data_IF_224835605709
#
_entry.id   IF_224835605709
#
_cell.length_a   1.000
_cell.length_b   1.000
_cell.length_c   1.000
_cell.angle_alpha   90.00
_cell.angle_beta   90.00
_cell.angle_gamma   90.00
#
_symmetry.space_group_name_H-M   'P 1'
#
loop_
_entity.id
_entity.type
_entity.pdbx_description
1 polymer ?
#
# COMPACT_ATOMS: atom_id res chain seq x y z
N UNK A 1 5.56 -2.21 13.29
CA UNK A 1 5.40 -1.98 11.84
C UNK A 1 4.80 -2.51 10.53
N UNK A 2 4.59 -2.38 9.48
CA UNK A 2 3.65 -3.34 8.29
C UNK A 2 4.76 -2.57 6.90
N UNK A 3 5.48 -3.38 6.50
CA UNK A 3 6.04 -3.14 5.46
C UNK A 3 5.22 -4.23 3.76
N UNK A 4 5.65 -3.20 2.87
CA UNK A 4 5.84 -4.03 1.48
C UNK A 4 6.83 -4.05 0.36
N UNK A 5 6.96 -5.33 -0.04
CA UNK A 5 8.42 -5.17 -0.14
C UNK A 5 8.08 -6.26 -1.95
N UNK A 6 8.72 -5.76 -2.49
CA UNK A 6 8.47 -6.27 -4.15
C UNK A 6 9.94 -7.11 -3.87
N UNK A 7 9.94 -8.50 -4.23
CA UNK A 7 10.68 -9.77 -4.32
C UNK A 7 10.55 -9.92 -6.48
N UNK A 8 12.04 -9.75 -6.53
CA UNK A 8 11.59 -10.13 -8.47
C UNK A 8 13.09 -11.29 -8.67
N UNK A 9 12.14 -12.03 -9.11
CA UNK A 9 13.20 -13.19 -10.06
C UNK A 9 14.55 -12.35 -10.63
N UNK A 10 15.98 -13.05 -9.88
CA UNK A 10 17.33 -12.46 -10.33
C UNK A 10 17.79 -11.69 -10.33
N UNK A 11 17.01 -10.50 -9.26
CA UNK A 11 17.52 -9.86 -8.58
C UNK A 11 17.83 -10.10 -7.13
N UNK A 12 19.02 -9.85 -6.70
CA UNK A 12 19.56 -9.86 -5.09
C UNK A 12 19.34 -9.30 -4.59
N UNK A 13 17.81 -9.60 -3.30
CA UNK A 13 17.36 -8.57 -2.82
C UNK A 13 17.17 -6.86 -2.93
N UNK A 14 16.13 -6.37 -3.01
CA UNK A 14 15.54 -5.48 -3.68
C UNK A 14 16.09 -4.24 -2.28
N UNK A 15 16.28 -2.89 -2.88
CA UNK A 15 16.80 -1.89 -1.96
C UNK A 15 15.60 -1.18 -0.92
N UNK A 16 15.23 -2.18 0.06
CA UNK A 16 14.36 -2.12 0.67
C UNK A 16 12.96 -2.10 0.80
N UNK A 17 12.10 -1.56 1.73
CA UNK A 17 10.53 -1.92 0.98
C UNK A 17 9.94 -0.72 0.07
N UNK A 18 9.34 -0.95 -0.45
CA UNK A 18 8.44 0.01 -1.63
C UNK A 18 7.59 0.74 -0.46
N UNK A 19 7.00 0.15 0.50
CA UNK A 19 6.28 1.33 1.48
C UNK A 19 6.47 0.48 2.75
N UNK A 20 6.28 1.45 3.72
CA UNK A 20 6.27 1.02 5.00
C UNK A 20 5.59 2.06 6.06
N UNK A 21 4.83 1.34 7.07
CA UNK A 21 3.77 2.55 8.36
C UNK A 21 4.32 1.55 9.39
N UNK A 22 4.58 2.37 10.15
CA UNK A 22 4.93 2.13 11.39
C UNK A 22 4.13 3.24 12.49
N UNK A 23 3.92 2.60 14.39
CA UNK A 23 3.42 2.90 15.25
C UNK A 23 1.77 2.88 15.02
N UNK A 24 1.21 3.17 15.73
CA UNK A 24 -0.61 3.41 16.35
C UNK A 24 -1.38 3.72 14.67
N UNK A 25 -2.26 3.38 14.42
CA UNK A 25 -3.08 3.79 12.99
C UNK A 25 -4.08 3.77 13.79
N UNK A 26 -4.79 3.75 14.87
CA UNK A 26 -5.84 3.70 15.23
C UNK A 26 -7.04 2.37 15.14
N UNK A 27 -8.00 3.29 15.32
CA UNK A 27 -9.22 1.76 15.99
C UNK A 27 -9.66 1.47 14.75
N UNK A 28 -9.88 2.05 13.41
CA UNK A 28 -10.56 2.15 12.41
C UNK A 28 -9.53 1.76 11.20
N UNK A 29 -10.46 1.04 9.67
CA UNK A 29 -9.79 0.52 8.64
C UNK A 29 -9.06 1.26 8.15
N UNK A 30 -7.93 1.39 7.61
CA UNK A 30 -7.16 2.36 6.51
C UNK A 30 -6.92 1.28 5.15
N UNK A 31 -7.43 2.38 4.12
CA UNK A 31 -6.52 1.99 2.63
C UNK A 31 -5.44 1.99 2.85
N UNK A 32 -4.25 1.69 2.18
CA UNK A 32 -3.06 1.87 1.73
C UNK A 32 -3.04 1.64 0.43
N UNK A 33 -2.40 1.84 -0.65
CA UNK A 33 -2.03 2.09 -2.02
C UNK A 33 -0.65 2.24 -2.21
N UNK A 34 0.26 1.15 -2.98
CA UNK A 34 1.24 0.97 -3.02
C UNK A 34 1.49 1.12 -4.73
N UNK A 35 1.97 1.81 -5.27
CA UNK A 35 2.53 1.62 -6.97
C UNK A 35 3.76 0.74 -7.06
N UNK A 36 4.43 -0.58 -7.82
CA UNK A 36 4.62 -1.09 -7.84
C UNK A 36 4.91 -1.34 -9.48
N UNK A 37 6.35 -1.26 -10.08
CA UNK A 37 7.20 -1.38 -11.16
C UNK A 37 7.81 -2.30 -11.39
N UNK A 38 7.29 -3.93 -11.19
CA UNK A 38 8.09 -5.06 -11.56
C UNK A 38 8.79 -5.31 -13.14
N UNK A 39 10.12 -5.36 -13.04
CA UNK A 39 10.79 -5.70 -14.52
C UNK A 39 10.89 -7.42 -14.42
N UNK A 40 10.34 -8.27 -13.86
CA UNK A 40 10.67 -9.33 -14.32
C UNK A 40 9.18 -10.11 -13.44
N UNK A 41 9.48 -11.48 -13.01
CA UNK A 41 8.30 -12.47 -12.51
C UNK A 41 8.42 -12.11 -10.92
N UNK A 42 7.44 -11.67 -10.46
CA UNK A 42 7.85 -10.97 -9.24
C UNK A 42 6.62 -11.48 -7.99
N UNK A 43 7.00 -11.43 -6.90
CA UNK A 43 6.20 -11.34 -5.47
C UNK A 43 6.14 -10.40 -4.87
N UNK A 44 4.72 -9.75 -4.04
CA UNK A 44 4.45 -8.86 -3.13
C UNK A 44 4.31 -9.50 -1.94
N UNK A 45 5.51 -9.03 -0.87
CA UNK A 45 5.54 -9.86 0.52
C UNK A 45 5.14 -8.36 1.24
N UNK A 46 3.94 -8.82 2.23
CA UNK A 46 3.68 -8.40 3.36
C UNK A 46 4.01 -8.52 4.46
N UNK A 47 4.77 -7.72 5.46
CA UNK A 47 5.74 -8.18 6.23
C UNK A 47 5.38 -7.19 7.83
N UNK A 48 4.38 -7.95 8.44
CA UNK A 48 4.78 -7.43 9.75
C UNK A 48 5.87 -7.50 10.56
N UNK A 49 6.07 -6.27 11.19
CA UNK A 49 7.61 -6.52 12.25
C UNK A 49 6.81 -5.80 13.64
N UNK A 50 7.01 -6.97 14.81
CA UNK A 50 5.90 -6.80 15.93
C UNK A 50 7.48 -5.48 16.60
N UNK A 51 6.42 -4.43 17.05
CA UNK A 51 7.13 -3.75 18.32
C UNK A 51 7.36 -4.42 19.56
N UNK A 52 7.91 -3.42 20.43
CA UNK A 52 8.22 -4.03 21.94
C UNK A 52 7.33 -4.42 22.47
N UNK A 53 6.26 -4.24 22.49
CA UNK A 53 4.98 -4.34 22.97
C UNK A 53 4.17 -5.51 23.33
N UNK A 54 3.01 -5.86 23.66
CA UNK A 54 2.30 -6.93 23.46
C UNK A 54 0.97 -6.72 23.04
N UNK A 55 0.60 -5.26 22.51
CA UNK A 55 -0.45 -5.40 21.27
C UNK A 55 -0.61 -6.57 20.15
N UNK A 56 -1.50 -6.61 19.93
CA UNK A 56 -1.70 -6.92 18.74
C UNK A 56 -2.17 -5.98 17.44
N UNK A 57 -1.17 -5.57 16.73
CA UNK A 57 -1.34 -4.53 16.01
C UNK A 57 -1.68 -4.46 14.59
N UNK A 58 -2.09 -5.43 13.48
CA UNK A 58 -1.93 -5.58 12.39
C UNK A 58 -2.80 -6.51 11.90
N UNK A 59 -4.22 -5.97 11.20
CA UNK A 59 -5.27 -6.69 10.70
C UNK A 59 -4.81 -6.28 8.78
N UNK A 60 -4.80 -7.32 8.37
CA UNK A 60 -5.13 -6.45 6.92
C UNK A 60 -6.32 -7.44 6.01
N UNK A 61 -7.27 -6.81 4.82
CA UNK A 61 -8.28 -7.17 4.55
C UNK A 61 -8.35 -6.65 2.84
N UNK A 62 -8.99 -7.39 2.25
CA UNK A 62 -9.38 -6.77 0.52
C UNK A 62 -7.88 -6.43 -0.50
N UNK A 63 -7.41 -7.21 -0.13
CA UNK A 63 -5.96 -7.26 -0.98
C UNK A 63 -6.44 -7.30 -2.53
N UNK A 64 -6.48 -6.27 -2.86
CA UNK A 64 -6.40 -6.31 -4.23
C UNK A 64 -5.13 -5.99 -5.59
N UNK A 65 -4.67 -6.89 -6.61
CA UNK A 65 -3.65 -6.18 -7.31
C UNK A 65 -4.20 -5.72 -8.54
N UNK A 66 -3.59 -4.62 -9.28
CA UNK A 66 -4.40 -3.95 -10.91
C UNK A 66 -3.17 -4.12 -11.41
N UNK A 67 -3.32 -4.23 -12.84
CA UNK A 67 -2.05 -4.00 -14.11
C UNK A 67 -2.32 -2.72 -14.62
N UNK A 68 -2.48 -1.25 -13.35
CA UNK A 68 -3.01 -0.07 -13.21
C UNK A 68 -2.20 0.96 -12.60
N UNK A 69 -1.87 2.04 -12.34
CA UNK A 69 -0.97 3.02 -11.58
C UNK A 69 -2.29 3.36 -10.32
N UNK A 70 -1.98 3.16 -9.10
CA UNK A 70 -3.07 3.65 -7.94
C UNK A 70 -3.46 4.89 -8.45
N UNK A 71 -4.82 5.36 -8.41
CA UNK A 71 -5.47 6.59 -8.66
C UNK A 71 -5.83 6.96 -6.97
N UNK A 72 -5.13 7.98 -6.70
CA UNK A 72 -6.01 8.94 -5.76
C UNK A 72 -6.87 9.64 -6.40
N UNK A 73 -8.22 9.14 -6.14
CA UNK A 73 -9.18 9.97 -6.62
C UNK A 73 -9.05 11.12 -5.45
N UNK A 74 -8.89 12.24 -5.82
CA UNK A 74 -8.96 13.38 -4.94
C UNK A 74 -10.36 13.66 -4.26
N UNK A 75 -10.07 14.11 -2.69
CA UNK A 75 -11.37 14.02 -2.10
C UNK A 75 -12.27 14.54 -2.39
N UNK A 76 -13.91 14.85 -2.57
CA UNK A 76 -14.96 15.45 -3.13
C UNK A 76 -15.06 16.03 -3.55
N UNK A 77 -14.17 17.31 -2.64
CA UNK A 77 -13.80 18.41 -2.47
C UNK A 77 -13.17 18.91 -3.79
N UNK A 78 -12.23 18.04 -4.63
CA UNK A 78 -11.90 18.97 -5.85
C UNK A 78 -12.75 18.47 -7.14
N UNK A 79 -13.78 17.62 -7.10
CA UNK A 79 -14.30 16.85 -7.77
C UNK A 79 -15.57 18.24 -8.40
N UNK A 80 -15.52 19.35 -7.06
CA UNK A 80 -16.36 20.65 -7.44
C UNK A 80 -16.05 21.71 -8.09
N UNK A 81 -14.49 21.63 -8.46
CA UNK A 81 -13.40 22.74 -8.96
C UNK A 81 -13.14 22.32 -10.44
N UNK A 82 -13.47 21.19 -10.62
CA UNK A 82 -13.57 20.44 -12.04
C UNK A 82 -15.03 20.60 -12.87
N UNK A 83 -15.24 21.91 -12.97
CA UNK A 83 -16.52 22.66 -13.46
C UNK A 83 -17.57 21.48 -14.27
N UNK A 84 -18.57 21.18 -14.02
CA UNK A 84 -19.62 20.21 -14.35
C UNK A 84 -19.59 19.78 -15.78
N UNK A 85 -19.18 18.33 -16.39
CA UNK A 85 -19.89 17.25 -17.15
C UNK A 85 -19.81 16.01 -16.54
N UNK A 86 -20.93 15.80 -16.67
CA UNK A 86 -21.78 14.92 -16.93
C UNK A 86 -22.88 14.38 -16.43
N UNK A 87 -24.00 14.36 -17.35
CA UNK A 87 -25.88 14.91 -17.50
C UNK A 87 -26.14 14.33 -15.99
#
# INVERSE_FOLDING_TARGET
TLNALLRQKGQAATEGPTWSLSGNQGDHWKQAKVSIHPTASFQVVLEGIRGPGIEGDIAIDDVTLEERECRDIPAISEYKNIGGLYP
#
